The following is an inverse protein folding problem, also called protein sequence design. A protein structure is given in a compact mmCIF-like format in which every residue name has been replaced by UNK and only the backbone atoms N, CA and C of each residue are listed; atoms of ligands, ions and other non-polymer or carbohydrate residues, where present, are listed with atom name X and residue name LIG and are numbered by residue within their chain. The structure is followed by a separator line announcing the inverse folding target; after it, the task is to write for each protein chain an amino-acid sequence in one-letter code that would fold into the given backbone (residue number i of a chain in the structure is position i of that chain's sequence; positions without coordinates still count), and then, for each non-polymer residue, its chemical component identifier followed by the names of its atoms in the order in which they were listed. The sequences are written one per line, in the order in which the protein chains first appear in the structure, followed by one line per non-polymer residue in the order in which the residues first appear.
data_IF_816876480964
#
_entry.id   IF_816876480964
#
_cell.length_a   1.000
_cell.length_b   1.000
_cell.length_c   1.000
_cell.angle_alpha   90.00
_cell.angle_beta   90.00
_cell.angle_gamma   90.00
#
_symmetry.space_group_name_H-M   'P 1'
#
loop_
_entity.id
_entity.type
_entity.pdbx_description
1 polymer ?
#
# COMPACT_ATOMS: atom_id res chain seq x y z
N UNK A 1 -6.20 -0.03 22.43
CA UNK A 1 -5.96 -2.08 22.17
C UNK A 1 -7.12 -2.58 21.54
N UNK A 2 -7.73 -2.31 20.23
CA UNK A 2 -8.44 -3.36 19.65
C UNK A 2 -8.73 -5.03 20.42
N UNK A 3 -9.43 -4.85 21.35
CA UNK A 3 -9.27 -6.90 21.75
C UNK A 3 -9.89 -7.39 19.99
N UNK A 4 -10.74 -7.25 19.07
CA UNK A 4 -10.62 -7.70 17.97
C UNK A 4 -10.10 -8.40 17.26
N UNK A 5 -8.48 -8.86 17.74
CA UNK A 5 -7.68 -9.96 17.02
C UNK A 5 -7.74 -11.53 17.64
N UNK A 6 -8.29 -11.01 18.95
CA UNK A 6 -8.18 -13.26 19.25
C UNK A 6 -6.88 -13.30 18.67
N UNK A 7 -6.99 -14.86 18.88
CA UNK A 7 -6.21 -15.68 18.08
C UNK A 7 -6.54 -16.22 16.29
N UNK A 8 -7.36 -14.74 15.69
CA UNK A 8 -7.66 -14.95 14.67
C UNK A 8 -6.27 -14.57 13.79
N UNK A 9 -6.66 -15.09 12.72
CA UNK A 9 -5.92 -14.82 11.22
C UNK A 9 -6.94 -14.25 10.06
N UNK A 10 -6.16 -12.88 9.93
CA UNK A 10 -6.68 -11.77 8.99
C UNK A 10 -6.29 -12.61 7.41
N UNK A 11 -7.42 -13.29 6.75
CA UNK A 11 -7.53 -12.86 5.14
C UNK A 11 -8.05 -12.21 4.54
N UNK A 12 -7.24 -11.38 3.96
CA UNK A 12 -8.27 -10.57 2.93
C UNK A 12 -8.12 -11.03 1.84
N UNK A 13 -9.20 -10.58 0.73
CA UNK A 13 -8.73 -10.36 -0.52
C UNK A 13 -7.73 -9.02 -0.89
N UNK A 14 -6.94 -9.31 -1.81
CA UNK A 14 -6.26 -8.45 -2.10
C UNK A 14 -6.70 -7.13 -1.82
N UNK A 15 -6.04 -5.83 -2.92
CA UNK A 15 -6.78 -4.67 -2.87
C UNK A 15 -7.70 -4.35 -3.68
N UNK A 16 -8.47 -4.19 -3.57
CA UNK A 16 -9.40 -3.81 -4.82
C UNK A 16 -10.22 -2.16 -4.88
N UNK A 17 -10.57 -2.09 -6.11
CA UNK A 17 -10.79 -0.45 -6.39
C UNK A 17 -12.15 -0.39 -5.41
N UNK A 18 -11.99 1.28 -4.98
CA UNK A 18 -13.14 1.61 -3.91
C UNK A 18 -13.62 2.90 -4.62
N UNK A 19 -14.95 3.02 -4.18
CA UNK A 19 -15.75 3.86 -5.15
C UNK A 19 -15.53 5.14 -3.98
N UNK A 20 -15.40 5.66 -2.82
CA UNK A 20 -14.39 6.77 -1.56
C UNK A 20 -13.42 6.44 -1.66
N UNK A 21 -12.39 7.54 -1.46
CA UNK A 21 -10.61 7.57 -1.13
C UNK A 21 -10.74 7.27 0.27
N UNK A 22 -11.36 7.91 1.28
CA UNK A 22 -11.81 7.75 1.98
C UNK A 22 -12.56 6.69 2.49
N UNK A 23 -13.40 6.20 2.35
CA UNK A 23 -14.30 4.60 2.47
C UNK A 23 -13.93 3.45 2.59
N UNK A 24 -14.23 3.73 4.01
CA UNK A 24 -14.00 2.47 4.91
C UNK A 24 -15.00 1.06 5.08
N UNK A 25 -16.08 1.51 4.15
CA UNK A 25 -16.86 0.41 4.02
C UNK A 25 -17.24 0.53 2.59
N UNK A 26 -17.39 -1.21 2.07
CA UNK A 26 -17.76 -1.24 0.24
C UNK A 26 -18.61 -0.81 -0.04
N UNK A 27 -19.77 -0.17 0.41
CA UNK A 27 -20.70 0.50 0.08
C UNK A 27 -20.60 2.40 0.02
N UNK A 28 -19.22 2.66 0.25
CA UNK A 28 -19.31 4.24 0.78
C UNK A 28 -18.95 4.92 -0.42
N UNK A 29 -19.86 5.61 -1.07
CA UNK A 29 -19.63 6.01 -1.98
C UNK A 29 -19.84 7.79 -2.51
N UNK A 30 -18.52 8.21 -2.94
CA UNK A 30 -18.12 9.51 -3.45
C UNK A 30 -18.22 9.77 -4.37
N UNK A 31 -19.21 10.65 -5.08
CA UNK A 31 -19.69 10.49 -6.97
C UNK A 31 -18.54 11.26 -8.00
N UNK A 32 -18.04 12.68 -6.54
CA UNK A 32 -16.44 13.10 -7.37
C UNK A 32 -15.55 12.19 -7.31
N UNK A 33 -15.16 11.32 -5.89
CA UNK A 33 -13.74 10.27 -6.07
C UNK A 33 -14.33 9.29 -7.34
N UNK A 34 -15.72 8.92 -7.52
CA UNK A 34 -15.45 8.14 -8.83
C UNK A 34 -15.33 8.66 -10.23
N UNK A 35 -15.73 9.77 -10.25
CA UNK A 35 -15.64 10.78 -11.43
C UNK A 35 -14.84 10.88 -12.14
N UNK A 36 -13.51 11.14 -11.23
CA UNK A 36 -11.64 11.54 -10.68
C UNK A 36 -11.24 10.30 -11.07
N UNK A 37 -12.01 9.25 -10.49
CA UNK A 37 -11.12 7.46 -10.81
C UNK A 37 -11.45 7.14 -12.48
N UNK A 38 -12.54 7.79 -13.05
CA UNK A 38 -13.19 7.02 -14.16
C UNK A 38 -12.51 8.37 -14.97
N UNK A 39 -12.40 9.60 -14.63
CA UNK A 39 -11.21 10.36 -15.54
C UNK A 39 -10.00 9.89 -15.69
N UNK A 40 -9.24 8.81 -14.92
CA UNK A 40 -8.08 8.38 -14.88
C UNK A 40 -7.68 7.68 -16.27
N UNK A 41 -6.92 8.28 -17.33
CA UNK A 41 -6.68 7.07 -18.02
C UNK A 41 -5.58 5.85 -17.48
N UNK A 42 -4.55 6.07 -16.77
CA UNK A 42 -3.53 5.41 -16.21
C UNK A 42 -4.16 4.76 -15.84
N UNK A 43 -5.36 4.50 -14.66
CA UNK A 43 -6.11 3.19 -13.78
C UNK A 43 -6.75 2.64 -14.95
N UNK A 44 -7.46 3.57 -16.18
CA UNK A 44 -7.68 2.27 -16.94
C UNK A 44 -7.06 1.34 -17.89
N UNK A 45 -5.95 2.17 -18.48
CA UNK A 45 -4.91 1.27 -18.97
C UNK A 45 -4.17 0.51 -17.73
N UNK A 46 -4.14 0.23 -16.47
CA UNK A 46 -3.52 -1.11 -15.84
C UNK A 46 -5.06 -2.00 -15.78
N UNK A 47 -6.04 -1.52 -15.66
CA UNK A 47 -7.60 -2.32 -15.86
C UNK A 47 -7.88 -3.32 -16.67
N UNK A 48 -7.55 -2.78 -17.83
CA UNK A 48 -7.53 -3.25 -19.44
C UNK A 48 -6.36 -4.41 -19.43
N UNK A 49 -4.90 -4.13 -19.14
CA UNK A 49 -4.35 -4.70 -19.56
C UNK A 49 -4.17 -5.84 -18.04
N UNK A 50 -5.34 -5.94 -17.23
CA UNK A 50 -5.07 -6.40 -16.05
C UNK A 50 -6.55 -7.06 -16.05
N UNK A 51 -7.17 -7.07 -16.87
CA UNK A 51 -8.45 -7.23 -16.85
C UNK A 51 -9.34 -8.44 -15.69
N UNK A 52 -8.77 -9.57 -16.37
CA UNK A 52 -9.13 -10.80 -15.61
C UNK A 52 -8.83 -10.58 -14.00
N UNK A 53 -7.61 -10.53 -13.63
CA UNK A 53 -7.28 -10.40 -12.53
C UNK A 53 -7.98 -9.43 -11.25
N UNK A 54 -8.38 -7.85 -12.02
CA UNK A 54 -8.66 -6.51 -11.59
C UNK A 54 -10.14 -7.49 -11.45
N UNK A 55 -11.32 -7.92 -12.55
CA UNK A 55 -12.84 -8.70 -12.45
C UNK A 55 -12.36 -9.91 -11.24
N UNK A 56 -11.91 -10.50 -10.93
CA UNK A 56 -11.34 -11.92 -9.85
C UNK A 56 -11.25 -11.25 -8.81
N UNK A 57 -10.52 -9.92 -9.14
CA UNK A 57 -10.56 -9.39 -7.42
C UNK A 57 -11.39 -8.94 -7.17
N UNK A 58 -12.42 -7.91 -7.46
CA UNK A 58 -13.96 -7.69 -7.17
C UNK A 58 -14.74 -8.84 -7.08
N UNK A 59 -14.62 -9.70 -7.74
CA UNK A 59 -15.62 -10.90 -7.48
C UNK A 59 -15.83 -11.53 -6.45
N UNK A 60 -14.41 -11.72 -5.65
CA UNK A 60 -13.74 -12.01 -4.80
C UNK A 60 -14.09 -11.73 -3.45
N UNK A 61 -14.03 -10.22 -3.63
CA UNK A 61 -14.68 -8.96 -2.84
C UNK A 61 -15.81 -8.85 -1.87
N UNK A 62 -16.31 -9.27 -3.38
CA UNK A 62 -17.79 -9.14 -3.21
C UNK A 62 -18.51 -11.04 -2.94
N UNK A 63 -17.73 -11.68 -3.10
CA UNK A 63 -18.09 -12.96 -2.59
C UNK A 63 -17.82 -13.82 -1.87
N UNK A 64 -18.52 -13.69 -0.60
CA UNK A 64 -17.79 -14.69 0.66
C UNK A 64 -17.56 -16.34 0.59
N UNK A 65 -17.98 -16.80 -0.51
CA UNK A 65 -17.68 -17.74 -0.82
C UNK A 65 -17.05 -18.35 -1.97
N UNK A 66 -16.91 -17.53 -2.72
CA UNK A 66 -15.21 -17.00 -3.55
C UNK A 66 -14.26 -17.07 -2.70
N UNK A 67 -14.03 -15.83 -2.29
CA UNK A 67 -13.11 -15.48 -0.72
C UNK A 67 -12.86 -17.08 -0.07
N UNK A 68 -13.43 -17.84 0.90
CA UNK A 68 -13.81 -19.21 1.50
C UNK A 68 -13.11 -20.22 0.35
N UNK A 69 -13.60 -20.41 -0.72
CA UNK A 69 -12.82 -21.12 -1.88
C UNK A 69 -11.28 -20.98 -2.35
N UNK A 70 -10.75 -19.13 -2.31
CA UNK A 70 -9.97 -18.96 -2.70
C UNK A 70 -8.66 -19.62 -1.23
N UNK A 71 -9.30 -18.69 0.34
CA UNK A 71 -8.51 -19.04 1.27
C UNK A 71 -8.40 -21.01 1.22
N UNK A 72 -9.01 -21.62 0.78
CA UNK A 72 -9.09 -22.96 1.07
C UNK A 72 -7.96 -23.26 0.52
N UNK A 73 -7.63 -22.85 -0.86
CA UNK A 73 -6.26 -23.20 -1.55
C UNK A 73 -5.10 -23.63 -0.55
N UNK A 74 -5.25 -22.51 0.42
CA UNK A 74 -3.93 -22.18 1.54
C UNK A 74 -4.40 -23.48 2.66
N UNK A 75 -5.42 -22.87 3.17
CA UNK A 75 -5.71 -23.74 4.00
C UNK A 75 -6.81 -24.77 3.79
N UNK A 76 -6.88 -25.76 3.48
CA UNK A 76 -8.22 -26.80 2.99
C UNK A 76 -8.99 -27.45 3.61
N UNK A 77 -8.71 -27.51 4.98
CA UNK A 77 -9.58 -27.37 6.04
C UNK A 77 -10.94 -26.26 6.43
N UNK A 78 -10.61 -24.80 5.88
CA UNK A 78 -11.27 -23.72 6.02
C UNK A 78 -12.72 -23.97 5.85
N UNK A 79 -13.79 -23.41 6.77
CA UNK A 79 -14.88 -23.28 6.17
C UNK A 79 -16.08 -22.28 6.09
N UNK A 80 -16.70 -22.31 5.74
CA UNK A 80 -17.58 -20.65 5.60
C UNK A 80 -18.26 -20.37 7.12
N UNK A 81 -18.66 -21.22 7.49
CA UNK A 81 -18.59 -20.82 9.66
C UNK A 81 -17.00 -20.30 10.46
N UNK A 82 -15.94 -20.56 9.49
CA UNK A 82 -15.06 -20.24 10.44
C UNK A 82 -14.66 -18.74 10.23
N UNK A 83 -15.36 -18.06 8.96
CA UNK A 83 -14.91 -16.64 8.36
C UNK A 83 -16.08 -15.78 9.13
N UNK A 84 -14.94 -14.34 9.74
CA UNK A 84 -16.35 -13.15 9.97
C UNK A 84 -15.68 -11.96 9.15
N UNK A 85 -16.38 -11.11 8.95
CA UNK A 85 -16.52 -9.93 8.47
C UNK A 85 -15.18 -9.02 9.31
N UNK A 86 -14.42 -8.96 8.86
CA UNK A 86 -13.27 -7.71 9.33
C UNK A 86 -13.04 -6.96 9.00
N UNK A 87 -12.33 -5.61 9.51
CA UNK A 87 -12.50 -3.91 8.92
C UNK A 87 -11.77 -3.98 7.53
N UNK A 88 -12.23 -3.25 7.03
CA UNK A 88 -11.44 -2.47 5.29
C UNK A 88 -10.42 -1.39 5.70
N UNK A 89 -9.61 -1.68 5.04
CA UNK A 89 -7.99 -0.77 4.80
C UNK A 89 -8.58 0.40 3.41
N UNK A 90 -8.43 1.30 3.58
CA UNK A 90 -7.81 1.75 2.00
C UNK A 90 -6.44 2.51 1.40
N UNK A 91 -5.59 1.93 0.81
CA UNK A 91 -4.24 2.17 0.45
C UNK A 91 -4.54 2.95 -1.20
N UNK A 92 -3.57 4.00 -0.99
CA UNK A 92 -3.54 5.17 -2.58
C UNK A 92 -2.64 4.25 -3.17
N UNK A 93 -2.88 3.68 -4.22
CA UNK A 93 -2.15 3.14 -5.69
C UNK A 93 -1.98 3.99 -6.69
N UNK A 94 -0.11 3.92 -7.28
CA UNK A 94 0.07 4.61 -8.24
C UNK A 94 -0.09 3.88 -8.96
N UNK A 95 -0.62 4.69 -10.42
CA UNK A 95 -0.75 4.00 -11.97
C UNK A 95 0.06 4.74 -12.75
N UNK A 96 1.24 4.21 -12.99
CA UNK A 96 1.95 4.77 -14.36
C UNK A 96 1.38 4.76 -15.50
N UNK A 97 2.27 5.58 -16.48
CA UNK A 97 2.00 5.73 -18.03
C UNK A 97 1.08 4.78 -18.56
N UNK A 98 2.07 3.58 -18.45
CA UNK A 98 1.70 2.05 -19.67
C UNK A 98 1.01 1.47 -18.57
N UNK A 99 -0.24 1.96 -17.68
CA UNK A 99 -0.97 0.48 -16.70
C UNK A 99 -0.38 0.03 -16.00
N UNK A 100 1.07 0.17 -15.20
CA UNK A 100 2.01 -0.36 -14.28
C UNK A 100 1.22 -0.06 -12.99
N UNK A 101 0.51 -0.85 -11.59
CA UNK A 101 1.14 -0.46 -10.55
C UNK A 101 2.26 -0.37 -10.06
N UNK A 102 2.46 0.77 -9.46
CA UNK A 102 3.84 1.47 -9.14
C UNK A 102 3.82 0.84 -8.25
N UNK A 103 5.37 -0.17 -7.89
CA UNK A 103 5.74 -0.89 -6.74
C UNK A 103 6.68 -0.14 -5.88
N UNK A 104 7.16 0.79 -6.29
CA UNK A 104 8.37 1.47 -5.52
C UNK A 104 7.65 2.99 -4.67
N UNK A 105 8.34 3.43 -3.78
CA UNK A 105 8.18 4.37 -2.90
C UNK A 105 8.22 5.75 -4.35
N UNK A 106 6.99 6.64 -3.85
CA UNK A 106 6.98 7.81 -5.15
C UNK A 106 7.27 9.26 -3.98
N UNK A 107 7.94 9.75 -3.72
CA UNK A 107 8.76 11.25 -3.17
C UNK A 107 8.24 12.25 -4.71
N UNK A 108 7.67 13.05 -3.89
CA UNK A 108 7.44 14.42 -4.47
C UNK A 108 7.76 15.61 -3.92
N UNK A 109 8.82 15.79 -4.89
CA UNK A 109 9.43 16.81 -3.66
C UNK A 109 9.57 18.40 -4.17
N UNK A 110 9.86 19.29 -3.26
CA UNK A 110 9.71 21.00 -3.41
C UNK A 110 8.32 21.25 -4.13
N UNK A 111 7.21 20.79 -3.89
CA UNK A 111 6.06 21.28 -4.74
C UNK A 111 5.21 22.30 -3.61
N UNK A 112 4.63 23.24 -4.09
CA UNK A 112 3.87 24.24 -3.61
C UNK A 112 4.85 25.21 -3.22
N UNK A 113 5.52 25.68 -4.50
CA UNK A 113 6.41 26.98 -4.16
C UNK A 113 7.78 26.18 -4.04
N UNK A 114 8.07 25.03 -3.67
CA UNK A 114 9.08 24.52 -2.84
C UNK A 114 9.00 24.61 -1.32
N UNK A 115 8.04 24.38 -1.11
CA UNK A 115 7.40 24.03 0.16
C UNK A 115 6.83 22.42 1.24
N UNK A 116 6.76 21.81 -0.19
CA UNK A 116 6.16 20.58 0.22
C UNK A 116 6.66 19.36 -0.08
N UNK A 117 7.03 18.13 0.69
CA UNK A 117 6.80 16.91 0.20
C UNK A 117 6.19 15.84 0.58
N UNK A 118 5.80 15.59 -0.78
CA UNK A 118 4.96 14.19 -0.26
C UNK A 118 5.49 12.92 -0.53
N UNK A 119 5.14 11.77 -0.10
CA UNK A 119 4.83 10.82 0.00
C UNK A 119 3.73 10.07 -0.52
N UNK A 120 3.60 10.14 -1.74
CA UNK A 120 2.44 9.68 -3.14
C UNK A 120 2.48 8.13 -3.09
N UNK A 121 3.20 7.14 -2.81
CA UNK A 121 2.99 5.76 -2.69
C UNK A 121 3.85 5.39 -2.05
N UNK A 122 3.75 4.33 -0.81
CA UNK A 122 4.39 3.37 -0.57
C UNK A 122 3.51 1.99 0.22
N UNK A 123 3.77 1.42 -0.55
CA UNK A 123 3.41 0.07 -1.05
C UNK A 123 4.28 -0.70 0.15
N UNK A 124 3.15 -2.03 0.27
CA UNK A 124 3.22 -2.93 1.18
C UNK A 124 4.55 -3.50 1.41
N UNK A 125 5.17 -3.58 2.51
CA UNK A 125 4.63 -3.71 3.69
C UNK A 125 5.28 -1.89 4.66
N UNK A 126 5.15 -1.36 3.77
CA UNK A 126 4.92 0.19 4.56
C UNK A 126 5.41 -0.10 6.01
N UNK A 127 4.34 -0.73 6.51
CA UNK A 127 4.57 -0.16 8.25
C UNK A 127 5.47 -0.73 8.89
N UNK A 128 5.95 -2.02 8.40
CA UNK A 128 7.12 -2.63 9.02
C UNK A 128 8.51 -1.66 8.27
N UNK A 129 8.41 -1.27 7.03
CA UNK A 129 9.72 -0.32 6.59
C UNK A 129 9.80 1.08 6.99
N UNK A 130 8.81 1.55 8.04
CA UNK A 130 8.74 3.08 8.21
C UNK A 130 9.56 3.15 8.89
N UNK A 131 10.47 2.58 9.40
CA UNK A 131 12.01 3.58 9.43
C UNK A 131 12.86 3.99 8.99
N UNK A 132 13.15 3.02 7.79
CA UNK A 132 13.98 3.33 6.52
C UNK A 132 12.98 4.11 5.44
N UNK A 133 11.65 4.49 5.54
CA UNK A 133 11.06 5.56 4.79
C UNK A 133 11.35 6.64 5.27
N UNK A 134 11.38 6.42 7.10
CA UNK A 134 11.64 7.70 7.77
C UNK A 134 13.18 8.45 7.07
N UNK A 135 13.99 7.06 7.23
CA UNK A 135 15.45 7.79 6.94
C UNK A 135 15.94 8.42 5.75
N UNK A 136 15.07 8.03 4.41
CA UNK A 136 14.34 8.14 2.86
C UNK A 136 13.95 9.42 3.42
N UNK A 137 12.91 10.03 3.71
CA UNK A 137 12.24 11.36 3.79
C UNK A 137 13.39 12.16 4.69
N UNK A 138 14.11 11.85 5.58
CA UNK A 138 14.59 12.92 6.26
C UNK A 138 15.61 13.44 5.10
N UNK A 139 16.25 12.40 5.12
CA UNK A 139 17.46 12.86 4.05
C UNK A 139 16.66 13.96 2.29
N UNK A 140 15.52 13.32 2.04
CA UNK A 140 15.24 14.61 1.19
C UNK A 140 14.67 15.72 1.93
N UNK A 141 14.46 15.91 3.13
CA UNK A 141 14.12 17.21 3.96
C UNK A 141 15.52 17.87 4.17
N UNK A 142 16.43 17.35 4.13
CA UNK A 142 17.74 17.53 4.26
C UNK A 142 18.11 18.77 3.00
N UNK A 143 18.21 18.35 2.67
CA UNK A 143 18.61 18.26 0.69
C UNK A 143 18.02 19.35 0.12
N UNK A 144 16.55 19.61 0.04
CA UNK A 144 15.29 20.50 -0.33
C UNK A 144 15.20 21.67 0.63
N UNK A 145 15.37 21.64 2.09
CA UNK A 145 14.55 22.33 3.02
C UNK A 145 15.46 22.77 3.83
N UNK A 146 16.71 22.49 4.16
CA UNK A 146 17.92 22.72 4.73
C UNK A 146 17.39 21.96 6.05
N UNK A 147 16.73 20.90 6.66
CA UNK A 147 16.20 20.25 7.69
C UNK A 147 17.09 19.74 8.80
N UNK A 148 17.62 20.38 9.88
CA UNK A 148 18.49 19.79 10.71
C UNK A 148 17.66 18.57 11.00
N UNK A 149 18.83 17.25 11.35
CA UNK A 149 18.38 16.03 12.06
C UNK A 149 19.38 16.52 13.49
N UNK A 150 18.98 17.90 13.93
CA UNK A 150 19.84 17.51 15.11
C UNK A 150 18.75 17.97 16.33
N UNK A 151 17.46 18.16 15.43
CA UNK A 151 16.02 17.84 17.08
C UNK A 151 15.96 16.51 18.18
N UNK A 152 17.35 16.19 18.75
CA UNK A 152 17.22 15.14 19.62
C UNK A 152 16.76 13.76 19.06
N UNK A 153 17.95 13.81 19.29
CA UNK A 153 18.48 11.74 19.15
C UNK A 153 17.42 11.24 20.54
N UNK A 154 16.24 11.29 19.83
CA UNK A 154 15.57 9.63 20.79
C UNK A 154 16.81 8.71 20.17
N UNK A 155 17.43 8.13 21.09
CA UNK A 155 18.34 6.83 20.75
C UNK A 155 17.60 5.78 20.17
N UNK A 156 16.85 5.71 19.13
CA UNK A 156 16.62 4.74 18.41
C UNK A 156 18.19 4.07 17.70
N UNK A 157 18.16 3.09 18.49
CA UNK A 157 19.68 2.71 18.00
C UNK A 157 19.01 0.98 17.23
N UNK A 158 19.19 1.83 16.39
CA UNK A 158 18.57 0.98 14.76
C UNK A 158 20.39 1.02 13.89
N UNK A 159 20.77 -0.23 13.89
CA UNK A 159 21.98 -0.66 13.44
C UNK A 159 22.46 0.33 12.42
N UNK A 160 23.50 1.31 12.42
CA UNK A 160 23.85 2.36 11.63
C UNK A 160 24.52 1.26 11.03
N UNK A 161 24.48 1.67 9.13
CA UNK A 161 25.62 1.27 8.17
C UNK A 161 25.04 -0.08 8.08
N UNK A 162 24.16 -0.64 6.88
CA UNK A 162 24.89 -1.61 6.22
C UNK A 162 25.47 -0.97 4.86
N UNK A 163 26.70 -1.68 4.32
CA UNK A 163 27.50 -0.48 3.28
C UNK A 163 26.68 -0.92 2.15
N UNK A 164 25.79 0.07 1.25
CA UNK A 164 25.53 0.03 0.30
C UNK A 164 26.98 0.14 -0.84
N UNK A 165 26.77 -0.70 -1.68
CA UNK A 165 27.71 -0.78 -2.76
C UNK A 165 26.86 -0.35 -4.11
N UNK A 166 27.90 0.52 -4.73
CA UNK A 166 27.44 1.44 -5.58
C UNK A 166 27.05 0.13 -6.64
N UNK A 167 26.24 -0.31 -7.11
CA UNK A 167 25.72 -0.62 -7.97
C UNK A 167 24.21 -1.40 -8.20
N UNK A 168 23.54 -0.70 -9.42
CA UNK A 168 22.26 -0.70 -9.44
C UNK A 168 21.73 -1.87 -9.41
N UNK A 169 21.08 -2.21 -8.44
CA UNK A 169 20.47 -3.73 -8.60
C UNK A 169 20.34 -3.80 -7.01
N UNK A 170 18.94 -3.77 -6.37
CA UNK A 170 18.97 -4.20 -4.55
C UNK A 170 17.27 -3.54 -4.76
N UNK A 171 16.80 -3.51 -5.12
CA UNK A 171 15.46 -3.56 -4.45
C UNK A 171 14.66 -5.06 -3.88
N UNK A 172 15.38 -5.95 -4.35
CA UNK A 172 15.13 -7.27 -4.15
C UNK A 172 14.67 -7.97 -2.86
N UNK A 173 16.07 -7.48 -2.13
CA UNK A 173 17.05 -7.74 -0.82
C UNK A 173 15.49 -7.19 0.61
N UNK A 174 14.98 -6.43 0.70
CA UNK A 174 14.42 -6.33 1.70
C UNK A 174 12.78 -6.87 1.49
N UNK A 175 12.65 -7.84 0.84
CA UNK A 175 10.87 -8.79 0.69
C UNK A 175 12.01 -9.91 1.09
N UNK A 176 12.89 -10.51 0.93
CA UNK A 176 13.52 -11.65 1.99
C UNK A 176 13.87 -12.14 2.72
N UNK A 177 13.58 -11.37 3.56
CA UNK A 177 14.24 -11.18 5.21
C UNK A 177 12.99 -11.15 5.99
N UNK A 178 12.17 -11.05 5.66
CA UNK A 178 10.78 -11.20 6.28
C UNK A 178 9.71 -12.32 6.23
#
# INVERSE_FOLDING_TARGET
MNGRRGHGVIIGPGSCITFAREGYRFFDFKLRDIIESLMNPHLWSFVFKNFRMSMNELYRDLNARTFVRSGQKLIPSLRANMVENSFAGVMGQIFGKNGEAVTDYVLERKTLNGKVLNIRNAPSPACTASLAIAEIVTDAAQEDFNWSKDMGSADFDLPREVPIEENSFLLKRAAERM
#
